data_IF_051562980820
#
_entry.id   IF_051562980820
#
_cell.length_a   1.000
_cell.length_b   1.000
_cell.length_c   1.000
_cell.angle_alpha   90.00
_cell.angle_beta   90.00
_cell.angle_gamma   90.00
#
_symmetry.space_group_name_H-M   'P 1'
#
loop_
_entity.id
_entity.type
_entity.pdbx_description
1 polymer ?
#
# COMPACT_ATOMS: atom_id res chain seq x y z
N UNK A 1 26.22 34.29 -59.02
CA UNK A 1 26.17 33.20 -60.38
C UNK A 1 24.84 31.94 -60.37
N UNK A 2 23.41 32.68 -60.99
CA UNK A 2 22.61 32.09 -61.08
C UNK A 2 22.54 30.47 -62.42
N UNK A 3 23.14 29.54 -61.77
CA UNK A 3 22.86 27.99 -62.75
C UNK A 3 22.05 27.75 -63.11
N UNK A 4 21.43 27.34 -64.26
CA UNK A 4 20.05 27.33 -64.92
C UNK A 4 19.78 25.29 -64.68
N UNK A 5 20.96 25.03 -63.94
CA UNK A 5 20.78 23.42 -63.56
C UNK A 5 20.84 23.14 -61.92
N UNK A 6 20.86 24.17 -61.44
CA UNK A 6 20.58 23.77 -59.71
C UNK A 6 20.10 25.61 -59.20
N UNK A 7 18.26 24.87 -59.10
CA UNK A 7 17.29 25.78 -58.08
C UNK A 7 17.48 25.88 -56.47
N UNK A 8 18.94 26.93 -56.04
CA UNK A 8 18.90 27.30 -54.66
C UNK A 8 17.79 27.47 -53.92
N UNK A 9 17.16 28.34 -54.37
CA UNK A 9 15.92 28.72 -53.52
C UNK A 9 14.81 27.57 -53.58
N UNK A 10 14.70 26.87 -54.54
CA UNK A 10 13.77 25.36 -54.39
C UNK A 10 14.44 24.28 -53.27
N UNK A 11 15.64 24.39 -53.19
CA UNK A 11 16.62 23.16 -52.71
C UNK A 11 16.49 24.02 -51.13
N UNK A 12 16.35 25.25 -50.50
CA UNK A 12 16.45 25.77 -49.05
C UNK A 12 15.08 25.73 -49.18
N UNK A 13 13.92 25.80 -49.45
CA UNK A 13 12.50 25.68 -49.19
C UNK A 13 12.39 24.21 -49.07
N UNK A 14 12.91 23.59 -49.92
CA UNK A 14 12.59 22.09 -49.80
C UNK A 14 13.15 21.41 -48.40
N UNK A 15 14.61 21.99 -47.96
CA UNK A 15 14.83 21.50 -46.62
C UNK A 15 14.08 22.45 -45.42
N UNK A 16 13.58 23.39 -45.36
CA UNK A 16 12.28 23.87 -44.33
C UNK A 16 11.34 23.33 -44.16
N UNK A 17 10.93 23.06 -45.52
CA UNK A 17 9.80 21.78 -45.57
C UNK A 17 9.85 20.55 -45.11
N UNK A 18 10.92 20.19 -45.17
CA UNK A 18 11.71 18.79 -43.73
C UNK A 18 11.78 18.53 -42.96
N UNK A 19 12.55 20.04 -42.10
CA UNK A 19 12.37 20.34 -41.17
C UNK A 19 10.71 20.37 -40.44
N UNK A 20 9.89 21.40 -40.69
CA UNK A 20 8.71 21.72 -40.12
C UNK A 20 7.78 20.09 -40.48
N UNK A 21 8.00 19.36 -41.23
CA UNK A 21 7.52 17.96 -41.24
C UNK A 21 8.20 17.11 -39.82
N UNK A 22 9.18 16.85 -39.71
CA UNK A 22 10.08 16.94 -38.77
C UNK A 22 9.62 17.49 -37.33
N UNK A 23 9.54 18.31 -37.02
CA UNK A 23 8.92 18.96 -35.73
C UNK A 23 7.45 18.88 -35.49
N UNK A 24 6.80 18.41 -36.69
CA UNK A 24 4.94 18.10 -36.81
C UNK A 24 4.95 17.17 -36.59
N UNK A 25 6.13 16.10 -36.96
CA UNK A 25 5.73 14.28 -36.52
C UNK A 25 6.01 14.33 -34.89
N UNK A 26 7.31 15.31 -34.91
CA UNK A 26 7.57 15.46 -33.06
C UNK A 26 6.63 15.41 -32.19
N UNK A 27 6.00 17.17 -32.40
CA UNK A 27 4.67 17.40 -32.18
C UNK A 27 3.20 16.21 -31.94
N UNK A 28 3.09 15.99 -32.58
CA UNK A 28 1.82 15.07 -33.02
C UNK A 28 2.61 13.59 -32.28
N UNK A 29 3.54 13.07 -32.31
CA UNK A 29 4.15 12.22 -30.88
C UNK A 29 4.15 13.01 -29.35
N UNK A 30 4.29 13.55 -29.24
CA UNK A 30 3.69 14.03 -27.91
C UNK A 30 3.01 14.80 -27.72
N UNK A 31 1.80 15.14 -28.32
CA UNK A 31 0.31 15.23 -28.18
C UNK A 31 -0.11 13.73 -27.74
N UNK A 32 0.43 12.93 -28.75
CA UNK A 32 -0.63 11.55 -28.60
C UNK A 32 0.07 10.90 -27.71
N UNK A 33 1.07 10.67 -27.22
CA UNK A 33 2.17 10.03 -25.75
C UNK A 33 1.63 10.89 -24.51
N UNK A 34 1.40 12.23 -24.68
CA UNK A 34 1.41 13.03 -23.15
C UNK A 34 2.96 13.26 -23.00
N UNK A 35 3.71 12.77 -23.79
CA UNK A 35 5.02 12.98 -23.11
C UNK A 35 6.19 13.60 -23.88
N UNK A 36 6.96 14.86 -23.31
CA UNK A 36 7.63 15.86 -23.68
C UNK A 36 8.72 14.70 -24.17
N UNK A 37 9.13 14.16 -23.50
CA UNK A 37 10.38 12.90 -23.39
C UNK A 37 9.83 11.50 -23.55
N UNK A 38 9.55 11.05 -24.87
CA UNK A 38 9.15 9.74 -24.63
C UNK A 38 10.27 8.78 -25.18
N UNK A 39 11.24 9.22 -25.51
CA UNK A 39 12.77 8.07 -25.51
C UNK A 39 13.62 8.92 -24.99
N UNK A 40 15.17 7.74 -25.08
CA UNK A 40 16.22 8.50 -24.96
C UNK A 40 17.43 8.95 -26.34
N UNK A 41 16.28 8.97 -27.16
CA UNK A 41 16.65 10.05 -28.43
C UNK A 41 16.33 11.78 -28.16
N UNK A 42 15.18 11.73 -27.91
CA UNK A 42 15.10 12.85 -27.14
C UNK A 42 15.69 13.66 -25.91
N UNK A 43 15.93 12.92 -24.88
CA UNK A 43 16.30 13.34 -24.08
C UNK A 43 17.44 12.56 -23.05
N UNK A 44 18.58 11.66 -23.39
CA UNK A 44 18.80 10.66 -22.82
C UNK A 44 19.11 10.90 -21.48
N UNK A 45 19.56 12.08 -20.80
CA UNK A 45 19.39 12.52 -19.54
C UNK A 45 18.41 12.28 -18.79
N UNK A 46 17.20 13.30 -19.18
CA UNK A 46 15.93 13.12 -18.29
C UNK A 46 15.14 12.13 -18.71
N UNK A 47 15.39 10.96 -19.84
CA UNK A 47 14.97 9.91 -19.70
C UNK A 47 15.31 8.77 -18.78
N UNK A 48 16.28 8.67 -18.64
CA UNK A 48 17.35 7.95 -17.52
C UNK A 48 16.83 8.46 -16.31
N UNK A 49 16.41 9.53 -15.59
CA UNK A 49 16.35 10.32 -14.49
C UNK A 49 14.80 9.78 -14.53
N UNK A 50 13.87 9.72 -15.74
CA UNK A 50 12.29 9.39 -15.55
C UNK A 50 11.95 8.04 -15.22
N UNK A 51 13.08 6.95 -16.08
CA UNK A 51 12.96 5.67 -15.66
C UNK A 51 13.28 5.54 -14.59
N UNK A 52 14.43 6.25 -13.78
CA UNK A 52 14.81 5.77 -12.19
C UNK A 52 13.82 5.97 -11.15
N UNK A 53 13.17 7.11 -11.60
CA UNK A 53 12.04 7.81 -10.46
C UNK A 53 10.71 7.01 -10.72
N UNK A 54 10.61 6.29 -12.26
CA UNK A 54 9.13 5.34 -12.38
C UNK A 54 9.56 3.63 -11.65
N UNK A 55 10.76 3.37 -11.61
CA UNK A 55 10.81 2.46 -10.73
C UNK A 55 11.11 2.31 -9.46
N UNK A 56 11.69 3.73 -8.64
CA UNK A 56 11.09 3.48 -7.74
C UNK A 56 9.80 4.07 -7.16
N UNK A 57 8.97 4.59 -7.78
CA UNK A 57 7.60 4.49 -7.22
C UNK A 57 7.14 3.22 -7.42
N UNK A 58 7.67 2.15 -8.13
CA UNK A 58 6.77 0.79 -8.05
C UNK A 58 6.80 0.02 -7.20
N UNK A 59 8.43 0.94 -6.64
CA UNK A 59 9.17 0.34 -5.80
C UNK A 59 7.85 0.66 -4.32
N UNK A 60 7.26 2.02 -4.02
CA UNK A 60 6.58 2.25 -2.91
C UNK A 60 5.32 1.84 -3.24
N UNK A 61 4.79 1.76 -4.54
CA UNK A 61 3.45 1.55 -4.61
C UNK A 61 3.31 -0.11 -4.55
N UNK A 62 4.34 -1.16 -4.51
CA UNK A 62 4.59 -2.57 -3.83
C UNK A 62 4.59 -2.46 -2.28
N UNK A 63 5.74 -1.24 -1.50
CA UNK A 63 5.28 -1.01 -0.26
C UNK A 63 4.23 -0.86 0.72
N UNK A 64 3.55 0.12 0.02
CA UNK A 64 2.02 0.17 0.28
C UNK A 64 0.72 -0.35 0.10
N UNK A 65 1.38 -1.66 -1.16
CA UNK A 65 0.21 -2.70 -0.75
C UNK A 65 0.48 -3.95 -0.04
N UNK A 66 1.96 -3.95 0.49
CA UNK A 66 2.68 -4.52 2.06
C UNK A 66 2.25 -4.54 2.66
N UNK A 67 2.24 -2.88 2.98
CA UNK A 67 1.65 -2.85 4.28
C UNK A 67 0.13 -2.88 4.68
N UNK A 68 -0.61 -2.13 3.70
CA UNK A 68 -2.44 -2.85 3.58
C UNK A 68 -2.52 -3.78 4.17
N UNK A 69 -1.92 -5.29 3.75
CA UNK A 69 -2.11 -6.37 4.08
C UNK A 69 -1.61 -6.53 5.42
N UNK A 70 -0.58 -6.21 5.87
CA UNK A 70 -0.52 -6.00 7.16
C UNK A 70 -0.87 -5.06 8.35
N UNK A 71 -1.84 -3.97 7.86
CA UNK A 71 -2.94 -3.04 8.46
C UNK A 71 -3.94 -3.93 8.99
N UNK A 72 -4.29 -4.80 7.57
CA UNK A 72 -5.55 -5.29 7.89
C UNK A 72 -5.16 -6.85 9.04
N UNK A 73 -4.46 -7.41 8.99
CA UNK A 73 -4.03 -8.28 9.59
C UNK A 73 -4.06 -7.82 10.92
N UNK A 74 -3.37 -6.36 11.61
CA UNK A 74 -3.28 -6.11 12.71
C UNK A 74 -4.42 -6.04 13.34
N UNK A 75 -5.10 -5.27 12.28
CA UNK A 75 -6.81 -4.93 12.91
C UNK A 75 -7.52 -5.75 12.76
N UNK A 76 -7.13 -7.23 12.47
CA UNK A 76 -8.55 -8.56 12.52
C UNK A 76 -7.68 -9.06 14.17
N UNK A 77 -6.51 -9.10 14.31
CA UNK A 77 -5.61 -9.44 15.29
C UNK A 77 -6.25 -8.81 16.46
N UNK A 78 -6.62 -7.26 16.59
CA UNK A 78 -6.98 -5.97 17.58
C UNK A 78 -8.24 -6.89 17.57
N UNK A 79 -9.05 -6.88 16.73
CA UNK A 79 -10.48 -7.17 16.75
C UNK A 79 -10.72 -8.55 17.87
N UNK A 80 -10.17 -9.24 17.14
CA UNK A 80 -10.24 -10.79 18.06
C UNK A 80 -9.73 -10.02 19.52
N UNK A 81 -8.65 -10.33 19.96
CA UNK A 81 -7.95 -9.68 21.41
C UNK A 81 -9.01 -8.36 22.24
N UNK A 82 -9.80 -7.92 21.59
CA UNK A 82 -10.88 -7.56 22.00
C UNK A 82 -11.81 -8.01 22.00
N UNK A 83 -12.28 -9.19 21.34
CA UNK A 83 -13.11 -10.27 22.22
C UNK A 83 -12.46 -11.52 23.03
N UNK A 84 -11.87 -11.18 23.27
CA UNK A 84 -11.08 -12.15 24.07
C UNK A 84 -11.38 -11.67 25.06
N UNK A 85 -10.53 -10.68 24.95
CA UNK A 85 -10.84 -9.46 26.28
C UNK A 85 -12.55 -9.99 26.96
N UNK A 86 -13.30 -9.08 26.14
CA UNK A 86 -14.68 -9.19 26.36
C UNK A 86 -15.23 -10.15 26.95
N UNK A 87 -14.77 -11.36 26.33
CA UNK A 87 -15.31 -13.02 26.82
C UNK A 87 -14.66 -13.41 27.74
N UNK A 88 -13.17 -13.02 28.54
CA UNK A 88 -12.52 -12.99 29.89
C UNK A 88 -13.51 -12.66 30.79
N UNK A 89 -14.32 -10.94 30.59
CA UNK A 89 -14.58 -10.24 31.78
C UNK A 89 -15.80 -10.36 31.64
N UNK A 90 -16.91 -11.33 30.65
CA UNK A 90 -17.84 -12.46 30.81
C UNK A 90 -17.74 -13.54 32.01
N UNK A 91 -16.61 -14.39 31.55
CA UNK A 91 -16.40 -15.36 32.30
C UNK A 91 -16.15 -15.27 34.14
N UNK A 92 -15.26 -14.07 33.96
CA UNK A 92 -15.05 -13.45 35.30
C UNK A 92 -16.54 -12.92 36.53
N UNK A 93 -17.31 -12.30 35.56
CA UNK A 93 -18.46 -11.63 36.17
C UNK A 93 -19.85 -12.93 36.04
N UNK A 94 -19.73 -14.04 35.10
CA UNK A 94 -20.42 -15.27 35.28
C UNK A 94 -19.81 -16.00 36.41
N UNK A 95 -18.63 -15.92 37.07
CA UNK A 95 -17.58 -16.81 38.17
C UNK A 95 -17.80 -15.98 39.67
N UNK A 96 -18.28 -14.51 39.68
CA UNK A 96 -18.48 -13.89 40.97
C UNK A 96 -19.98 -13.85 40.81
N UNK A 97 -20.73 -14.45 39.75
CA UNK A 97 -22.34 -14.25 40.19
C UNK A 97 -22.69 -15.84 40.99
N UNK A 98 -21.90 -16.75 40.27
CA UNK A 98 -22.19 -17.66 40.50
C UNK A 98 -21.60 -18.65 42.16
N UNK A 99 -20.80 -17.58 42.81
CA UNK A 99 -19.96 -18.09 43.73
C UNK A 99 -21.11 -17.10 44.79
N UNK A 100 -21.85 -16.25 44.55
CA UNK A 100 -23.26 -15.70 44.81
C UNK A 100 -24.42 -16.14 45.44
N UNK A 101 -24.57 -16.55 44.45
CA UNK A 101 -25.78 -17.37 44.57
C UNK A 101 -25.52 -19.09 45.29
N UNK A 102 -26.63 -19.49 45.63
CA UNK A 102 -27.10 -21.15 46.24
C UNK A 102 -28.01 -22.06 45.56
N UNK A 103 -28.82 -21.33 43.93
CA UNK A 103 -29.84 -21.56 43.60
C UNK A 103 -28.59 -22.19 42.25
N UNK A 104 -29.29 -24.03 42.21
CA UNK A 104 -28.77 -24.69 41.52
C UNK A 104 -29.09 -24.52 39.86
N UNK A 105 -30.33 -23.80 39.70
CA UNK A 105 -30.56 -23.49 38.18
C UNK A 105 -29.54 -21.94 38.01
N UNK A 106 -29.70 -21.01 38.85
CA UNK A 106 -28.89 -20.38 38.01
C UNK A 106 -27.51 -20.83 38.24
N UNK A 107 -26.75 -21.35 38.95
CA UNK A 107 -25.75 -21.84 39.26
C UNK A 107 -25.34 -22.76 37.49
N UNK A 108 -26.31 -23.30 37.13
CA UNK A 108 -25.99 -24.39 36.11
C UNK A 108 -26.12 -23.17 34.82
N UNK A 109 -27.01 -21.60 34.88
CA UNK A 109 -27.20 -20.74 33.90
C UNK A 109 -25.71 -20.07 33.72
N UNK A 110 -25.30 -19.42 34.83
CA UNK A 110 -23.75 -19.14 35.05
C UNK A 110 -22.59 -20.40 34.66
N UNK A 111 -23.13 -21.20 34.67
CA UNK A 111 -21.90 -22.38 33.54
C UNK A 111 -22.17 -22.28 31.79
N UNK A 112 -23.35 -22.50 31.96
CA UNK A 112 -23.78 -22.21 30.05
C UNK A 112 -23.14 -20.73 30.00
N UNK A 113 -23.53 -19.71 30.33
CA UNK A 113 -22.71 -18.42 30.11
C UNK A 113 -20.69 -18.25 29.92
N UNK A 114 -20.28 -18.95 31.17
CA UNK A 114 -18.87 -19.11 31.13
C UNK A 114 -18.52 -20.16 29.60
N UNK A 115 -19.23 -21.09 29.20
CA UNK A 115 -19.12 -22.33 28.13
C UNK A 115 -19.66 -21.07 26.67
N UNK A 116 -20.08 -20.62 26.61
CA UNK A 116 -20.72 -19.13 25.71
C UNK A 116 -19.46 -19.03 25.22
N UNK A 117 -18.71 -17.81 26.30
CA UNK A 117 -17.58 -17.43 26.34
C UNK A 117 -15.97 -18.02 26.27
N UNK A 118 -16.29 -19.06 26.72
CA UNK A 118 -14.82 -19.69 26.31
C UNK A 118 -15.20 -19.87 24.72
N UNK A 119 -16.34 -20.47 23.87
CA UNK A 119 -16.42 -20.63 22.50
C UNK A 119 -16.06 -19.04 21.82
N UNK A 120 -16.41 -18.14 21.99
CA UNK A 120 -16.40 -17.23 21.82
C UNK A 120 -14.54 -17.03 21.54
N UNK A 121 -14.10 -17.03 22.73
CA UNK A 121 -12.41 -17.25 22.82
C UNK A 121 -11.83 -17.82 21.78
N UNK A 122 -12.21 -18.73 21.72
CA UNK A 122 -11.64 -20.52 20.82
C UNK A 122 -11.95 -20.03 19.55
N UNK A 123 -12.88 -19.54 19.23
CA UNK A 123 -13.24 -18.50 17.47
C UNK A 123 -12.56 -17.65 17.48
N UNK A 124 -12.71 -16.56 18.10
CA UNK A 124 -11.40 -15.51 18.25
C UNK A 124 -10.14 -15.75 17.87
N UNK A 125 -9.58 -16.41 18.56
CA UNK A 125 -8.24 -17.20 18.38
C UNK A 125 -7.64 -17.74 17.14
N UNK A 126 -9.27 -18.61 16.84
CA UNK A 126 -9.24 -18.87 15.40
C UNK A 126 -9.07 -18.12 13.56
N UNK A 127 -9.99 -17.04 14.33
CA UNK A 127 -10.17 -15.99 13.17
C UNK A 127 -9.18 -15.01 13.29
N UNK A 128 -8.12 -14.78 13.71
CA UNK A 128 -6.99 -14.07 14.45
C UNK A 128 -5.98 -13.51 13.21
N UNK A 129 -5.67 -15.15 12.60
CA UNK A 129 -4.85 -15.16 11.80
C UNK A 129 -5.14 -14.59 9.80
N UNK A 130 -4.17 -13.49 9.37
CA UNK A 130 -4.54 -13.12 8.44
C UNK A 130 -3.47 -13.62 6.82
N UNK A 131 -3.78 -14.16 6.04
CA UNK A 131 -2.87 -14.65 5.20
C UNK A 131 -1.56 -15.01 5.53
N UNK A 132 -1.63 -16.35 6.77
CA UNK A 132 -0.56 -16.80 7.42
C UNK A 132 0.11 -15.79 8.02
N UNK A 133 0.01 -14.55 8.78
CA UNK A 133 0.47 -13.48 9.65
C UNK A 133 -0.50 -13.79 10.90
N UNK A 134 -0.04 -14.26 11.78
CA UNK A 134 -0.56 -14.48 13.02
C UNK A 134 0.06 -13.61 14.66
N UNK A 135 -0.54 -12.43 14.62
CA UNK A 135 -0.19 -11.31 15.60
C UNK A 135 -0.62 -11.79 17.21
N UNK A 136 -1.34 -12.86 17.01
CA UNK A 136 -1.78 -13.35 18.70
C UNK A 136 -1.27 -14.60 19.14
N UNK A 137 -0.85 -15.63 18.26
CA UNK A 137 -0.34 -16.82 18.41
C UNK A 137 1.37 -16.71 18.20
N UNK A 138 1.59 -15.88 17.98
CA UNK A 138 3.41 -15.68 17.64
C UNK A 138 4.42 -14.91 18.43
N UNK A 139 5.28 -15.95 18.91
CA UNK A 139 6.33 -15.57 19.77
C UNK A 139 7.46 -14.75 18.92
N UNK A 140 7.62 -14.89 17.58
CA UNK A 140 8.19 -14.18 16.61
C UNK A 140 8.25 -12.98 15.92
N UNK A 141 9.20 -12.14 16.30
CA UNK A 141 8.58 -10.43 15.97
C UNK A 141 8.32 -10.66 14.41
N UNK A 142 7.39 -10.78 14.07
CA UNK A 142 6.57 -10.30 13.01
C UNK A 142 7.35 -8.65 12.28
N UNK A 143 8.10 -8.85 11.17
CA UNK A 143 8.68 -7.91 10.36
C UNK A 143 8.35 -7.69 8.88
N UNK A 144 7.99 -6.18 8.88
CA UNK A 144 8.13 -5.80 7.03
C UNK A 144 7.94 -4.70 6.77
N UNK A 145 8.26 -4.51 5.94
CA UNK A 145 8.88 -3.47 5.34
C UNK A 145 8.17 -1.87 5.09
N UNK A 146 8.81 -1.22 5.55
CA UNK A 146 8.47 0.06 5.67
C UNK A 146 8.89 1.25 4.99
N UNK A 147 10.25 1.01 4.20
CA UNK A 147 10.44 1.98 3.26
C UNK A 147 11.95 1.65 2.28
N UNK A 148 12.70 2.29 1.60
CA UNK A 148 14.08 2.07 1.12
C UNK A 148 15.14 3.29 1.71
N UNK A 149 16.25 3.04 1.63
CA UNK A 149 17.64 3.83 2.39
C UNK A 149 17.77 4.47 0.80
N UNK A 150 18.51 5.41 1.04
CA UNK A 150 19.05 6.22 -0.08
C UNK A 150 20.07 5.36 -0.61
N UNK A 151 20.49 3.61 -0.87
CA UNK A 151 21.10 2.38 -0.98
C UNK A 151 20.12 1.58 -1.65
N UNK A 152 19.20 1.80 -1.66
CA UNK A 152 18.11 0.87 -1.91
C UNK A 152 18.09 -0.86 -1.61
N UNK A 153 18.31 -0.62 0.25
CA UNK A 153 18.19 -0.89 0.92
C UNK A 153 16.71 -1.23 2.09
N UNK A 154 15.90 -2.11 1.76
CA UNK A 154 14.90 -2.11 2.83
C UNK A 154 14.83 -2.17 4.20
N UNK A 155 13.96 -0.51 4.35
CA UNK A 155 14.12 -0.55 6.23
C UNK A 155 12.94 -1.22 6.41
N UNK A 156 13.34 -2.06 7.68
CA UNK A 156 12.09 -2.92 8.19
C UNK A 156 11.81 -2.46 9.39
N UNK A 157 10.19 -2.23 9.88
CA UNK A 157 10.09 -2.21 11.18
C UNK A 157 9.27 -3.43 11.61
N UNK A 158 8.65 -3.77 13.06
CA UNK A 158 8.25 -4.97 13.39
C UNK A 158 7.39 -4.93 14.69
N UNK A 159 6.80 -5.78 14.77
CA UNK A 159 5.81 -5.88 15.87
C UNK A 159 6.23 -6.99 16.89
N UNK A 160 7.14 -7.09 18.08
CA UNK A 160 7.05 -8.69 19.16
C UNK A 160 6.14 -7.94 20.01
N UNK A 161 5.12 -9.70 19.69
CA UNK A 161 4.37 -9.35 20.80
C UNK A 161 5.19 -9.97 22.23
N UNK A 162 4.57 -8.86 22.99
CA UNK A 162 5.15 -9.02 24.27
C UNK A 162 4.68 -10.16 24.97
N UNK A 163 3.82 -10.98 24.88
CA UNK A 163 3.08 -12.08 25.78
C UNK A 163 2.34 -13.07 24.35
N UNK A 164 2.38 -14.43 23.94
CA UNK A 164 1.96 -14.90 23.48
C UNK A 164 0.83 -15.55 24.14
N UNK A 165 -0.41 -14.96 23.46
CA UNK A 165 -1.46 -14.96 24.21
C UNK A 165 -2.41 -16.62 24.00
N UNK A 166 -1.71 -17.26 23.55
CA UNK A 166 -1.53 -18.97 23.54
C UNK A 166 -1.25 -18.98 24.80
N UNK A 167 0.02 -18.88 25.00
CA UNK A 167 0.97 -19.10 26.18
C UNK A 167 0.10 -18.74 27.62
N UNK A 168 -0.30 -17.68 27.52
CA UNK A 168 -1.35 -17.17 28.60
C UNK A 168 -2.34 -18.05 28.94
N UNK A 169 -3.21 -18.48 27.81
CA UNK A 169 -3.94 -18.98 28.11
C UNK A 169 -3.85 -20.46 28.43
N UNK A 170 -2.00 -21.14 28.06
CA UNK A 170 -2.13 -22.33 28.27
C UNK A 170 -1.23 -23.02 29.29
N UNK A 171 -0.38 -21.62 30.07
CA UNK A 171 0.57 -21.90 30.98
C UNK A 171 0.38 -20.98 32.25
N UNK A 172 -0.98 -20.49 32.28
CA UNK A 172 -1.29 -20.13 33.76
C UNK A 172 -2.06 -21.81 34.29
N UNK A 173 -1.26 -22.16 35.44
CA UNK A 173 -1.89 -23.20 36.27
C UNK A 173 -3.00 -23.06 36.93
N UNK A 174 -3.74 -23.51 36.92
CA UNK A 174 -5.19 -23.54 38.14
C UNK A 174 -4.97 -24.73 38.58
N UNK A 175 -4.91 -24.40 40.14
CA UNK A 175 -5.19 -25.60 40.60
C UNK A 175 -4.34 -26.74 40.88
N UNK A 176 -3.24 -26.66 40.53
CA UNK A 176 -1.72 -27.87 40.03
C UNK A 176 -1.65 -28.78 39.39
N UNK A 177 -2.52 -28.73 38.10
CA UNK A 177 -2.03 -29.53 37.04
C UNK A 177 -3.02 -29.02 35.56
N UNK A 178 -3.85 -27.86 35.38
CA UNK A 178 -4.49 -27.54 34.85
C UNK A 178 -4.31 -26.56 34.22
N UNK A 179 -3.84 -25.82 33.18
CA UNK A 179 -3.49 -24.56 32.56
C UNK A 179 -4.84 -23.55 31.89
N UNK A 180 -4.88 -22.56 31.63
CA UNK A 180 -6.57 -21.56 31.69
C UNK A 180 -6.71 -22.38 30.71
N UNK A 181 -6.16 -22.52 29.23
CA UNK A 181 -6.41 -23.44 27.98
C UNK A 181 -7.34 -24.77 28.62
N UNK A 182 -6.89 -25.88 29.46
CA UNK A 182 -8.06 -26.78 29.55
C UNK A 182 -9.17 -26.26 30.28
N UNK A 183 -9.13 -25.04 31.25
CA UNK A 183 -10.53 -24.76 31.63
C UNK A 183 -11.20 -24.23 30.20
N UNK A 184 -10.55 -23.38 29.30
CA UNK A 184 -11.26 -22.79 28.25
C UNK A 184 -11.81 -24.11 27.00
N UNK A 185 -11.12 -25.24 27.04
CA UNK A 185 -11.35 -25.99 26.02
C UNK A 185 -12.04 -27.13 26.82
N UNK A 186 -11.87 -27.76 28.23
CA UNK A 186 -12.66 -28.78 28.74
C UNK A 186 -13.52 -28.42 29.96
N UNK A 187 -13.71 -27.16 30.62
CA UNK A 187 -14.46 -26.94 31.25
C UNK A 187 -15.56 -27.40 31.71
N UNK A 188 -16.15 -27.96 33.06
CA UNK A 188 -17.13 -28.83 33.76
C UNK A 188 -17.35 -28.52 34.69
N UNK A 189 -18.62 -28.23 35.10
CA UNK A 189 -19.56 -27.85 36.53
C UNK A 189 -18.71 -28.55 37.47
N UNK A 190 -17.78 -29.96 37.33
CA UNK A 190 -17.14 -30.27 38.51
C UNK A 190 -15.74 -29.66 38.84
N UNK A 191 -15.33 -28.36 38.21
CA UNK A 191 -13.86 -27.58 38.49
C UNK A 191 -14.16 -26.31 39.25
N UNK A 192 -15.76 -26.27 39.27
CA UNK A 192 -16.44 -25.43 40.67
C UNK A 192 -16.46 -26.04 41.88
N UNK A 193 -16.37 -27.03 42.15
CA UNK A 193 -16.91 -28.06 43.02
C UNK A 193 -16.03 -27.55 44.52
N UNK A 194 -15.24 -26.63 44.24
CA UNK A 194 -14.45 -25.97 45.43
C UNK A 194 -14.09 -24.91 45.25
N UNK A 195 -13.97 -23.72 46.30
CA UNK A 195 -14.01 -22.20 46.47
C UNK A 195 -12.44 -21.86 46.14
N UNK A 196 -11.19 -22.50 46.55
CA UNK A 196 -10.12 -22.33 46.04
C UNK A 196 -9.59 -23.05 44.84
N UNK A 197 -10.62 -23.78 44.58
CA UNK A 197 -10.50 -23.83 42.42
C UNK A 197 -10.91 -22.70 41.63
N UNK A 198 -11.60 -21.97 42.24
CA UNK A 198 -12.65 -20.84 41.39
C UNK A 198 -12.07 -19.76 41.78
N UNK A 199 -11.24 -18.73 43.51
CA UNK A 199 -10.49 -18.58 43.37
C UNK A 199 -8.96 -18.36 42.45
N UNK A 200 -8.77 -19.81 42.15
CA UNK A 200 -7.50 -19.81 41.44
C UNK A 200 -7.82 -19.37 40.04
N UNK A 201 -8.66 -19.92 39.75
CA UNK A 201 -9.35 -19.26 37.95
C UNK A 201 -9.59 -18.10 38.21
N UNK A 202 -9.87 -17.33 39.15
CA UNK A 202 -10.54 -15.97 39.25
C UNK A 202 -9.07 -15.27 38.70
N UNK A 203 -7.90 -15.39 39.75
CA UNK A 203 -6.58 -15.04 39.64
C UNK A 203 -5.93 -14.88 38.17
N UNK A 204 -6.13 -16.60 38.04
CA UNK A 204 -5.54 -16.63 36.52
C UNK A 204 -6.49 -15.67 35.38
N UNK A 205 -7.75 -15.69 35.24
CA UNK A 205 -8.69 -14.56 34.36
C UNK A 205 -8.35 -13.38 34.54
N UNK A 206 -7.97 -13.10 35.66
CA UNK A 206 -7.11 -11.67 35.56
C UNK A 206 -5.76 -11.17 35.24
N UNK A 207 -5.07 -12.13 35.42
CA UNK A 207 -3.64 -12.01 34.47
C UNK A 207 -4.14 -12.19 33.05
N UNK A 208 -5.17 -12.87 32.25
CA UNK A 208 -5.29 -12.96 31.06
C UNK A 208 -5.89 -11.78 30.71
N UNK A 209 -6.87 -11.26 31.20
CA UNK A 209 -7.45 -9.92 31.04
C UNK A 209 -6.52 -8.80 30.67
N UNK A 210 -5.33 -8.79 31.73
CA UNK A 210 -3.85 -7.86 32.07
C UNK A 210 -3.44 -8.06 30.14
N UNK A 211 -2.93 -9.44 30.76
CA UNK A 211 -2.29 -9.48 29.02
C UNK A 211 -2.84 -9.44 27.83
N UNK A 212 -4.48 -9.62 27.35
CA UNK A 212 -5.04 -9.57 26.42
C UNK A 212 -5.18 -8.07 26.65
N UNK A 213 -5.66 -6.90 27.63
CA UNK A 213 -5.21 -5.89 27.61
C UNK A 213 -4.08 -4.93 26.16
N UNK A 214 -2.82 -5.47 27.14
CA UNK A 214 -1.89 -5.19 26.64
C UNK A 214 -1.17 -5.39 25.65
N UNK A 215 -1.66 -6.89 24.56
CA UNK A 215 -1.50 -6.98 23.32
C UNK A 215 -2.70 -6.09 23.09
N UNK A 216 -4.10 -6.02 23.07
CA UNK A 216 -4.68 -4.97 21.99
C UNK A 216 -4.31 -3.55 21.90
N UNK A 217 -3.54 -3.12 23.02
CA UNK A 217 -3.12 -1.70 23.08
C UNK A 217 -2.03 -1.75 22.18
N UNK A 218 -1.01 -2.63 22.12
CA UNK A 218 0.25 -3.13 21.10
C UNK A 218 -0.28 -3.06 19.62
N UNK A 219 -1.33 -3.88 19.27
CA UNK A 219 -1.55 -4.07 18.18
C UNK A 219 -2.56 -2.69 17.61
N UNK A 220 -3.13 -2.31 18.61
CA UNK A 220 -4.21 -0.72 18.16
C UNK A 220 -2.48 0.38 17.79
N UNK A 221 -1.72 0.51 18.62
CA UNK A 221 -0.67 1.19 18.66
C UNK A 221 0.58 0.46 16.95
N UNK A 222 0.64 -0.45 16.84
CA UNK A 222 1.01 -1.10 15.82
C UNK A 222 0.06 -0.53 14.25
N UNK A 223 -1.31 -0.66 14.34
CA UNK A 223 -1.89 -0.43 13.47
C UNK A 223 -1.74 0.88 12.86
N UNK A 224 -1.98 1.98 13.83
CA UNK A 224 -1.93 3.33 13.38
C UNK A 224 -0.26 3.57 13.25
N UNK A 225 1.12 2.76 13.82
CA UNK A 225 2.34 2.94 13.03
C UNK A 225 2.47 2.12 11.57
N UNK A 226 1.41 1.62 11.14
CA UNK A 226 1.25 1.06 10.27
C UNK A 226 0.50 2.21 8.73
N UNK A 227 -0.37 2.90 9.31
CA UNK A 227 -1.19 3.87 8.77
C UNK A 227 -0.18 5.00 8.67
N UNK A 228 0.70 5.42 9.18
CA UNK A 228 1.47 6.50 9.55
C UNK A 228 2.34 6.57 8.08
N UNK A 229 3.18 4.93 8.21
CA UNK A 229 4.16 4.90 7.22
C UNK A 229 3.68 4.84 5.91
N UNK A 230 2.25 4.13 5.68
CA UNK A 230 1.44 4.10 4.36
C UNK A 230 1.27 5.64 4.07
N UNK A 231 0.78 6.61 4.70
CA UNK A 231 0.48 7.98 4.81
C UNK A 231 2.12 8.53 4.30
N UNK A 232 3.53 8.66 5.01
CA UNK A 232 4.69 9.08 4.50
C UNK A 232 4.77 8.29 3.38
N UNK A 233 4.63 7.14 2.94
CA UNK A 233 5.12 6.34 1.59
C UNK A 233 4.10 6.91 0.16
N UNK A 234 2.92 6.80 0.60
CA UNK A 234 2.23 7.97 0.20
C UNK A 234 2.83 9.09 -0.40
N UNK A 235 3.20 10.12 0.40
CA UNK A 235 3.46 11.52 0.64
C UNK A 235 4.78 11.46 -0.61
N UNK A 236 5.67 10.49 -0.54
CA UNK A 236 6.77 10.34 -1.32
C UNK A 236 6.63 10.31 -2.69
N UNK A 237 5.30 8.72 -3.11
CA UNK A 237 5.02 8.52 -4.59
C UNK A 237 4.57 9.44 -4.62
N UNK A 238 4.09 10.62 -4.33
CA UNK A 238 3.04 12.00 -4.93
C UNK A 238 4.31 12.81 -5.57
N UNK A 239 5.33 13.31 -4.69
CA UNK A 239 6.34 13.79 -4.86
C UNK A 239 6.80 13.35 -5.45
N UNK A 240 7.16 12.00 -5.96
CA UNK A 240 8.07 11.31 -7.33
C UNK A 240 7.10 11.27 -8.50
N UNK A 241 5.46 11.53 -8.31
CA UNK A 241 5.17 11.50 -9.66
C UNK A 241 5.24 13.14 -10.08
N UNK A 242 4.88 14.18 -9.10
CA UNK A 242 5.33 15.61 -9.90
C UNK A 242 6.39 15.81 -9.69
N UNK A 243 7.51 15.28 -9.67
CA UNK A 243 8.82 15.08 -10.67
C UNK A 243 8.65 14.32 -11.80
N UNK A 244 8.48 13.10 -11.60
CA UNK A 244 8.20 12.83 -12.53
C UNK A 244 7.63 13.23 -14.00
N UNK A 245 6.51 13.63 -13.57
CA UNK A 245 5.50 14.80 -14.64
C UNK A 245 6.12 16.09 -15.20
N UNK A 246 7.23 16.76 -14.20
CA UNK A 246 7.77 18.06 -14.76
C UNK A 246 9.05 17.21 -15.64
N UNK A 247 9.26 16.60 -15.28
CA UNK A 247 10.58 15.66 -16.65
C UNK A 247 10.26 15.04 -17.66
N UNK A 248 9.11 14.57 -17.75
CA UNK A 248 8.62 13.97 -18.82
C UNK A 248 7.13 14.22 -19.45
N UNK A 249 6.49 14.91 -18.80
CA UNK A 249 5.03 14.93 -19.76
C UNK A 249 5.26 16.51 -20.35
N UNK A 250 4.63 16.27 -21.28
CA UNK A 250 4.43 17.43 -22.40
C UNK A 250 3.33 18.36 -21.94
N UNK A 251 3.30 19.55 -21.85
CA UNK A 251 2.50 20.91 -22.29
C UNK A 251 1.28 20.71 -23.38
N UNK A 252 0.34 20.22 -23.13
CA UNK A 252 -0.50 19.80 -24.32
C UNK A 252 -1.15 21.23 -24.65
N UNK A 253 -1.20 22.20 -24.05
CA UNK A 253 -1.71 23.48 -24.82
C UNK A 253 -0.73 23.84 -25.35
N UNK A 254 0.38 24.04 -24.69
CA UNK A 254 1.73 24.53 -25.81
C UNK A 254 1.93 23.57 -27.08
N UNK A 255 2.31 22.10 -27.29
CA UNK A 255 2.16 21.90 -28.25
C UNK A 255 0.98 21.49 -29.19
N UNK A 256 0.04 21.68 -29.08
CA UNK A 256 -1.24 21.94 -29.49
C UNK A 256 -1.18 23.04 -30.30
N UNK A 257 -0.54 24.47 -29.48
CA UNK A 257 -0.23 25.58 -30.33
C UNK A 257 0.93 25.31 -31.18
N UNK A 258 2.04 24.96 -30.73
CA UNK A 258 2.82 24.45 -31.74
C UNK A 258 2.68 23.67 -33.36
N UNK A 259 1.45 22.93 -32.99
CA UNK A 259 0.88 21.95 -34.12
C UNK A 259 0.56 23.16 -34.97
N UNK A 260 -0.56 23.71 -34.23
CA UNK A 260 -1.39 24.63 -35.37
C UNK A 260 -0.17 25.47 -36.36
N UNK A 261 0.46 26.49 -35.53
CA UNK A 261 1.51 26.82 -35.89
C UNK A 261 2.24 26.57 -37.10
N UNK A 262 2.91 25.14 -36.26
CA UNK A 262 3.76 24.21 -37.71
C UNK A 262 3.03 24.03 -38.95
N UNK A 263 1.44 23.94 -38.76
CA UNK A 263 0.63 23.53 -40.05
C UNK A 263 0.24 24.56 -40.65
N UNK A 264 0.31 25.65 -40.37
CA UNK A 264 0.43 27.07 -40.81
C UNK A 264 1.86 27.28 -42.21
N UNK A 265 3.02 27.02 -41.06
CA UNK A 265 4.05 26.69 -41.65
C UNK A 265 4.81 26.10 -42.80
N UNK A 266 3.66 24.72 -42.41
CA UNK A 266 3.97 24.07 -43.36
C UNK A 266 3.12 24.57 -44.88
N UNK A 267 1.82 24.98 -44.93
CA UNK A 267 1.42 25.65 -46.29
C UNK A 267 2.09 26.74 -46.57
N UNK A 268 2.48 27.74 -45.89
CA UNK A 268 3.40 28.76 -46.21
C UNK A 268 4.80 28.18 -47.39
N UNK A 269 5.31 26.88 -46.31
CA UNK A 269 6.86 26.38 -46.95
C UNK A 269 6.43 25.77 -48.27
N UNK A 270 5.03 25.46 -48.41
CA UNK A 270 4.88 24.62 -49.60
C UNK A 270 4.70 25.26 -51.00
N UNK A 271 3.69 26.71 -50.24
CA UNK A 271 3.51 28.01 -51.58
C UNK A 271 5.14 28.55 -51.77
N UNK A 272 5.86 28.60 -50.71
CA UNK A 272 6.81 29.38 -50.91
C UNK A 272 8.11 28.31 -52.58
N UNK A 273 7.94 27.17 -52.45
CA UNK A 273 8.66 25.91 -52.63
C UNK A 273 8.04 26.18 -54.56
N UNK A 274 6.38 26.59 -54.27
CA UNK A 274 5.82 27.09 -55.57
C UNK A 274 6.50 28.07 -56.27
N UNK A 275 6.57 28.84 -55.62
CA UNK A 275 7.05 30.34 -56.10
C UNK A 275 8.43 30.38 -56.68
N UNK A 276 9.25 29.64 -55.68
CA UNK A 276 10.51 29.36 -56.09
C UNK A 276 10.66 28.22 -57.62
N UNK A 277 9.69 27.35 -57.54
CA UNK A 277 10.03 26.21 -58.99
C UNK A 277 9.43 27.52 -60.30
N UNK A 278 8.54 27.97 -59.83
CA UNK A 278 7.47 29.10 -61.11
C UNK A 278 9.32 30.10 -61.29
N UNK A 279 9.33 30.40 -60.53
CA UNK A 279 10.89 31.75 -60.83
C UNK A 279 11.39 31.08 -62.14
N UNK A 280 12.09 30.27 -62.00
CA UNK A 280 12.99 28.91 -62.55
C UNK A 280 12.79 29.09 -63.81
N UNK A 281 11.45 28.69 -63.44
CA UNK A 281 10.64 27.87 -65.26
C UNK A 281 10.59 29.51 -65.80
N UNK A 282 10.19 30.51 -65.16
CA UNK A 282 10.07 31.65 -66.41
C UNK A 282 11.57 32.44 -66.36
N UNK A 283 12.41 32.06 -66.21
CA UNK A 283 14.00 32.44 -66.70
C UNK A 283 14.16 31.70 -67.47
N UNK A 284 13.71 30.09 -67.48
CA UNK A 284 14.22 29.34 -68.43
C UNK A 284 13.30 29.74 -69.79
N UNK A 285 11.69 30.27 -69.83
CA UNK A 285 10.82 30.43 -70.93
C UNK A 285 11.57 32.08 -71.37
N UNK A 286 12.32 32.68 -70.49
CA UNK A 286 13.01 33.95 -71.54
C UNK A 286 14.07 33.37 -72.67
N UNK A 287 14.42 32.42 -72.13
CA UNK A 287 15.96 31.67 -72.87
C UNK A 287 15.37 31.54 -74.20
N UNK A 288 14.17 30.45 -74.18
CA UNK A 288 13.68 30.17 -75.61
C UNK A 288 13.23 31.10 -76.40
#
# INVERSE_FOLDING_TARGET
MYGISSNYAANSALRNLQSINSDLETTETRISSGLKVNSAKDDPTAWAAGKAISSEMSTYETLIDDLDLYSAAAETAYTAAESIYDALADIQSALTNYQNTSDADEQAAYVDEIEAAQSTIISALAASTTDNIDWLNSTSAISFNIGVDGNGDFLTDGYTPGVDLDEVLTNTAIGGDEGLTTFITTFTESDMSSSDKIDDIEDAIESALSNASSIATGLGAMADRIDSHQTFLQSIYDIKESALSTLVDADLDEESAKLSALEVQQELAITALSIANSSSQNILALFQ
#
